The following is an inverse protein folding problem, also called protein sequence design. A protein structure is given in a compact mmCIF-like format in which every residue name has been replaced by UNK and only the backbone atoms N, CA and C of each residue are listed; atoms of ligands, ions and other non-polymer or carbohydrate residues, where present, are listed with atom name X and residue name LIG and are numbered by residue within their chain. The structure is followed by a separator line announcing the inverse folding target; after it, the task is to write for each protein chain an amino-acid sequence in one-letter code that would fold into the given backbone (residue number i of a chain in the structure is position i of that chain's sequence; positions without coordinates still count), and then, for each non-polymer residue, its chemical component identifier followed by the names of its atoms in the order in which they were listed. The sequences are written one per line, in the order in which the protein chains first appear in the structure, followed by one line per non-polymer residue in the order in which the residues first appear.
data_IF_674054854128
#
_entry.id   IF_674054854128
#
_cell.length_a   1.000
_cell.length_b   1.000
_cell.length_c   1.000
_cell.angle_alpha   90.00
_cell.angle_beta   90.00
_cell.angle_gamma   90.00
#
_symmetry.space_group_name_H-M   'P 1'
#
loop_
_entity.id
_entity.type
_entity.pdbx_description
1 polymer ?
#
# COMPACT_ATOMS: atom_id res chain seq x y z
N UNK A 1 -14.55 43.49 -0.39
CA UNK A 1 -13.36 42.85 -0.65
C UNK A 1 -12.86 41.84 0.19
N UNK A 2 -13.20 40.40 -0.30
CA UNK A 2 -13.68 39.44 0.84
C UNK A 2 -12.12 38.64 0.70
N UNK A 3 -11.26 38.21 1.72
CA UNK A 3 -10.02 37.87 2.24
C UNK A 3 -9.92 36.31 2.14
N UNK A 4 -9.65 35.54 0.82
CA UNK A 4 -10.05 34.26 1.08
C UNK A 4 -8.13 33.62 1.52
N UNK A 5 -8.77 33.19 3.50
CA UNK A 5 -7.92 32.09 4.10
C UNK A 5 -7.78 31.20 2.79
N UNK A 6 -6.27 30.95 2.39
CA UNK A 6 -6.15 29.68 2.27
C UNK A 6 -5.60 29.04 3.12
N UNK A 7 -6.69 27.67 3.48
CA UNK A 7 -6.20 26.57 4.63
C UNK A 7 -5.04 25.85 3.77
N UNK A 8 -4.05 26.18 4.45
CA UNK A 8 -2.92 24.90 4.48
C UNK A 8 -3.61 23.50 4.88
N UNK A 9 -3.72 22.68 3.73
CA UNK A 9 -3.73 21.41 3.51
C UNK A 9 -2.42 21.02 4.23
N UNK A 10 -1.99 20.39 5.50
CA UNK A 10 -0.63 19.78 6.06
C UNK A 10 -0.53 18.73 4.99
N UNK A 11 0.94 19.37 4.15
CA UNK A 11 1.23 17.74 3.28
C UNK A 11 1.43 16.25 3.57
N UNK A 12 1.39 16.65 4.79
CA UNK A 12 1.58 15.10 5.55
C UNK A 12 0.88 13.80 4.96
N UNK A 13 -0.87 14.56 5.42
CA UNK A 13 -1.71 13.49 5.15
C UNK A 13 -1.99 13.11 4.13
N UNK A 14 -1.52 13.64 2.71
CA UNK A 14 -1.34 13.38 1.37
C UNK A 14 -0.55 12.33 0.91
N UNK A 15 0.93 12.49 1.28
CA UNK A 15 2.12 11.44 1.40
C UNK A 15 1.41 10.20 2.16
N UNK A 16 1.00 10.03 3.20
CA UNK A 16 0.68 8.53 3.96
C UNK A 16 -0.32 7.88 3.13
N UNK A 17 -1.24 8.48 2.85
CA UNK A 17 -2.55 7.69 2.11
C UNK A 17 -2.14 6.97 0.59
N UNK A 18 -0.83 7.54 0.27
CA UNK A 18 -0.13 6.76 -0.95
C UNK A 18 0.68 5.61 -0.82
N UNK A 19 1.19 5.15 0.49
CA UNK A 19 1.77 4.76 1.04
C UNK A 19 1.22 2.98 1.19
N UNK A 20 -0.32 3.23 1.27
CA UNK A 20 -0.89 2.08 1.66
C UNK A 20 -1.46 1.09 -0.23
N UNK A 21 -0.59 1.71 -1.24
CA UNK A 21 -1.22 1.20 -2.41
C UNK A 21 0.17 0.66 -3.04
N UNK A 22 0.84 0.87 -2.31
CA UNK A 22 2.40 0.59 -3.14
C UNK A 22 2.29 -1.33 -2.76
N UNK A 23 1.32 -2.59 -2.46
CA UNK A 23 1.08 -3.49 -1.99
C UNK A 23 0.11 -4.15 -2.45
N UNK A 24 -0.67 -3.90 -3.34
CA UNK A 24 -1.56 -4.51 -3.21
C UNK A 24 -1.58 -5.40 -4.46
N UNK A 25 -1.42 -6.76 -4.93
CA UNK A 25 -1.50 -7.75 -5.35
C UNK A 25 -3.22 -7.37 -6.02
N UNK A 26 -2.94 -7.43 -7.77
CA UNK A 26 -4.40 -7.40 -8.03
C UNK A 26 -5.20 -7.94 -7.92
N UNK A 27 -6.77 -7.52 -8.75
CA UNK A 27 -7.73 -7.80 -8.48
C UNK A 27 -8.05 -9.17 -8.47
N UNK A 28 -7.25 -10.40 -8.68
CA UNK A 28 -7.84 -11.60 -8.74
C UNK A 28 -7.82 -12.46 -7.73
N UNK A 29 -9.19 -12.99 -8.12
CA UNK A 29 -10.01 -14.17 -7.36
C UNK A 29 -10.02 -13.19 -5.72
N UNK A 30 -11.47 -13.02 -5.34
CA UNK A 30 -11.76 -12.41 -4.66
C UNK A 30 -10.52 -12.92 -2.69
N UNK A 31 -9.47 -12.35 -3.05
CA UNK A 31 -8.60 -12.28 -1.58
C UNK A 31 -9.28 -11.39 -0.95
N UNK A 32 -9.98 -11.60 0.43
CA UNK A 32 -10.25 -11.18 1.45
C UNK A 32 -9.01 -8.99 1.97
N UNK A 33 -9.40 -8.49 2.23
CA UNK A 33 -8.58 -7.54 2.89
C UNK A 33 -7.73 -8.23 3.91
N UNK A 34 -8.12 -8.76 4.80
CA UNK A 34 -7.20 -9.47 5.15
C UNK A 34 -5.49 -9.89 4.49
N UNK A 35 -6.14 -10.66 3.17
CA UNK A 35 -4.95 -11.33 2.44
C UNK A 35 -4.01 -10.09 1.99
N UNK A 36 -5.05 -8.80 1.41
CA UNK A 36 -4.19 -7.60 1.13
C UNK A 36 -2.92 -7.56 1.91
N UNK A 37 -3.40 -7.25 3.52
CA UNK A 37 -2.63 -6.54 4.71
C UNK A 37 -1.81 -7.55 4.96
N UNK A 38 -1.74 -8.94 4.52
CA UNK A 38 -0.92 -10.29 5.18
C UNK A 38 -1.32 -10.53 6.40
N UNK A 39 -2.51 -10.65 6.41
CA UNK A 39 -3.35 -10.98 8.01
C UNK A 39 -3.88 -12.41 7.71
N UNK A 40 -3.63 -13.43 9.27
CA UNK A 40 -3.91 -14.43 8.83
C UNK A 40 -5.02 -14.63 10.09
N UNK A 41 -6.02 -15.36 10.16
CA UNK A 41 -7.30 -16.31 11.05
C UNK A 41 -8.16 -14.69 11.46
N UNK A 42 -9.57 -14.65 11.99
CA UNK A 42 -10.59 -13.88 12.03
C UNK A 42 -9.68 -12.86 12.94
N UNK A 43 -9.07 -11.89 12.25
CA UNK A 43 -8.30 -10.46 12.21
C UNK A 43 -9.93 -9.88 12.76
N UNK A 44 -10.38 -9.05 13.78
CA UNK A 44 -11.18 -8.00 14.12
C UNK A 44 -10.18 -6.12 13.89
N UNK A 45 -9.45 -6.61 15.09
CA UNK A 45 -8.89 -4.95 14.65
C UNK A 45 -7.32 -4.83 14.49
N UNK A 46 -6.16 -4.54 13.77
CA UNK A 46 -5.05 -4.27 14.33
C UNK A 46 -4.61 -2.61 14.29
N UNK A 47 -4.22 -2.36 15.26
CA UNK A 47 -3.14 -1.18 15.57
C UNK A 47 -1.96 -1.42 15.45
N UNK A 48 -1.50 -0.59 14.35
CA UNK A 48 -0.05 -0.42 14.19
C UNK A 48 0.54 0.75 15.04
N UNK A 49 1.71 0.85 15.13
CA UNK A 49 2.62 2.19 15.58
C UNK A 49 3.58 2.42 14.98
N UNK A 50 3.52 2.84 14.40
CA UNK A 50 5.03 4.09 13.93
C UNK A 50 5.84 5.23 14.85
N UNK A 51 6.92 5.44 14.10
CA UNK A 51 7.42 6.35 15.24
C UNK A 51 6.75 7.87 15.39
N UNK A 52 5.68 8.20 14.02
CA UNK A 52 4.89 9.11 14.08
C UNK A 52 3.93 9.04 14.05
N UNK A 53 3.11 8.02 13.56
CA UNK A 53 1.85 7.66 13.45
C UNK A 53 1.75 6.35 14.20
N UNK A 54 0.36 6.26 14.63
CA UNK A 54 -0.63 5.08 14.93
C UNK A 54 -1.35 5.08 13.82
N UNK A 55 -1.85 3.57 13.15
CA UNK A 55 -3.33 3.19 12.52
C UNK A 55 -3.90 2.48 13.21
N UNK A 56 -5.25 2.16 12.82
CA UNK A 56 -5.91 1.69 13.15
C UNK A 56 -7.17 1.16 11.97
N UNK A 57 -7.20 -0.12 11.68
CA UNK A 57 -7.76 -0.97 10.79
C UNK A 57 -9.05 -1.65 11.40
N UNK A 58 -10.28 -1.59 10.72
CA UNK A 58 -10.98 -2.34 11.53
C UNK A 58 -11.89 -3.07 10.47
N UNK A 59 -11.69 -4.72 10.95
CA UNK A 59 -12.47 -5.55 9.41
C UNK A 59 -13.56 -6.31 10.49
N UNK A 60 -14.45 -6.53 9.06
CA UNK A 60 -15.72 -7.35 9.60
C UNK A 60 -15.47 -8.98 9.78
N UNK A 61 -16.18 -9.96 10.23
CA UNK A 61 -15.84 -11.19 10.16
C UNK A 61 -15.76 -11.80 8.79
N UNK A 62 -16.04 -10.95 7.37
CA UNK A 62 -15.94 -11.64 6.10
C UNK A 62 -14.03 -10.81 5.86
N UNK A 63 -13.53 -10.35 6.91
CA UNK A 63 -12.35 -10.01 6.82
C UNK A 63 -12.05 -8.88 5.58
N UNK A 64 -13.46 -8.16 5.44
CA UNK A 64 -13.27 -6.42 4.96
C UNK A 64 -12.71 -5.66 5.69
N UNK A 65 -12.44 -4.73 5.43
CA UNK A 65 -11.74 -3.56 5.95
C UNK A 65 -12.62 -2.63 5.98
N UNK A 66 -13.63 -2.15 7.14
CA UNK A 66 -15.06 -1.29 7.08
C UNK A 66 -14.34 0.14 7.77
N UNK A 67 -12.74 0.40 8.33
CA UNK A 67 -12.82 1.36 9.22
C UNK A 67 -11.03 1.43 8.85
N UNK A 68 -10.23 2.25 8.90
CA UNK A 68 -9.07 3.00 8.74
C UNK A 68 -9.26 4.26 9.49
N UNK A 69 -8.19 4.24 10.75
CA UNK A 69 -7.85 5.55 11.42
C UNK A 69 -6.60 5.78 11.31
N UNK A 70 -6.15 6.95 11.31
CA UNK A 70 -4.77 7.92 11.28
C UNK A 70 -4.66 8.80 12.57
N UNK A 71 -3.39 8.36 13.12
CA UNK A 71 -3.40 9.23 14.82
C UNK A 71 -2.10 9.63 14.28
N UNK A 72 -2.00 10.89 14.09
CA UNK A 72 -0.53 11.84 14.17
C UNK A 72 -0.22 11.77 15.37
N UNK A 73 1.43 10.81 15.89
CA UNK A 73 2.16 11.55 17.68
C UNK A 73 2.20 12.82 17.56
N UNK A 74 2.10 13.58 17.23
CA UNK A 74 2.95 15.32 17.15
C UNK A 74 1.31 16.21 17.08
N UNK A 75 0.48 15.61 16.65
CA UNK A 75 -0.86 16.30 16.23
C UNK A 75 -1.53 16.85 17.55
N UNK A 76 -2.17 17.79 17.79
CA UNK A 76 -3.16 18.01 18.80
C UNK A 76 -4.66 18.42 17.71
N UNK A 77 -4.43 17.80 16.22
CA UNK A 77 -5.82 17.97 15.64
C UNK A 77 -6.35 16.42 15.37
N UNK A 78 -6.22 15.79 16.35
CA UNK A 78 -6.82 14.73 16.16
C UNK A 78 -6.82 13.76 15.21
N UNK A 79 -7.23 12.85 15.33
CA UNK A 79 -7.63 11.40 14.24
C UNK A 79 -8.14 11.63 12.89
N UNK A 80 -7.62 11.49 11.90
CA UNK A 80 -8.52 11.20 10.25
C UNK A 80 -8.82 9.73 10.18
N UNK A 81 -10.23 9.86 9.76
CA UNK A 81 -10.93 8.24 9.81
C UNK A 81 -11.30 8.44 8.45
N UNK A 82 -11.39 7.01 8.12
CA UNK A 82 -12.04 6.48 6.57
C UNK A 82 -12.74 5.26 7.32
N UNK A 83 -14.12 4.95 6.51
CA UNK A 83 -15.03 4.50 6.53
C UNK A 83 -15.28 3.86 5.27
N UNK A 84 -15.41 2.66 5.23
CA UNK A 84 -15.22 2.03 3.63
C UNK A 84 -16.79 1.01 3.52
N UNK A 85 -17.82 1.41 2.62
CA UNK A 85 -19.45 0.67 2.77
C UNK A 85 -18.95 -0.39 1.68
N UNK A 86 -19.31 -1.33 1.65
CA UNK A 86 -19.35 -2.73 0.82
C UNK A 86 -20.58 -3.39 0.32
N UNK A 87 -20.95 -3.77 -1.25
CA UNK A 87 -22.00 -4.19 -1.52
C UNK A 87 -22.14 -5.55 -1.22
N UNK A 88 -22.92 -6.57 -1.63
CA UNK A 88 -23.25 -8.05 -1.48
C UNK A 88 -22.27 -8.68 -1.68
N UNK A 89 -21.43 -8.37 -2.50
CA UNK A 89 -20.30 -8.70 -3.24
C UNK A 89 -18.85 -8.61 -2.68
N UNK A 90 -19.06 -7.32 -1.71
CA UNK A 90 -17.78 -7.39 -1.20
C UNK A 90 -16.85 -6.00 -1.50
N UNK A 91 -17.48 -6.08 -2.74
CA UNK A 91 -16.62 -4.59 -3.43
C UNK A 91 -17.26 -3.21 -2.44
N UNK A 92 -16.44 -2.28 -2.39
CA UNK A 92 -16.51 -1.16 -1.64
C UNK A 92 -16.99 -0.26 -2.85
N UNK A 93 -18.41 0.14 -2.18
CA UNK A 93 -19.27 0.81 -3.06
C UNK A 93 -19.13 2.64 -2.73
N UNK A 94 -18.11 2.83 -1.39
CA UNK A 94 -17.73 4.02 -1.01
C UNK A 94 -17.33 4.29 -0.14
N UNK A 95 -16.30 5.51 -0.16
CA UNK A 95 -15.60 5.62 0.80
C UNK A 95 -15.74 7.16 1.42
N UNK A 96 -15.63 7.06 2.76
CA UNK A 96 -16.02 8.60 3.29
C UNK A 96 -14.98 8.83 4.60
N UNK A 97 -13.71 10.30 4.09
CA UNK A 97 -13.22 10.47 5.21
C UNK A 97 -13.86 11.59 5.88
N UNK A 98 -13.50 11.61 7.89
CA UNK A 98 -13.60 12.05 8.67
C UNK A 98 -12.58 13.00 8.65
N UNK A 99 -12.81 14.61 9.10
CA UNK A 99 -12.06 15.34 9.81
C UNK A 99 -11.90 15.15 11.00
N UNK A 100 -10.90 15.34 12.14
CA UNK A 100 -11.02 15.37 13.82
C UNK A 100 -12.02 15.84 14.35
N UNK A 101 -13.33 16.67 14.11
CA UNK A 101 -14.13 17.09 14.65
C UNK A 101 -15.33 16.23 14.08
N UNK A 102 -15.09 15.00 13.33
CA UNK A 102 -15.95 14.50 13.01
C UNK A 102 -16.89 15.04 11.91
N UNK A 103 -16.89 16.12 11.17
CA UNK A 103 -17.41 16.28 9.75
C UNK A 103 -16.57 15.33 9.05
N UNK A 104 -17.34 15.19 7.52
CA UNK A 104 -17.10 14.82 6.34
C UNK A 104 -16.35 15.83 5.65
N UNK A 105 -15.32 15.29 5.29
CA UNK A 105 -14.11 16.13 4.88
C UNK A 105 -14.38 15.89 3.14
N UNK A 106 -14.36 14.60 2.82
CA UNK A 106 -14.64 13.66 1.66
C UNK A 106 -15.78 12.44 1.15
N UNK A 107 -15.83 12.72 0.16
CA UNK A 107 -16.62 11.22 0.01
C UNK A 107 -16.65 11.09 -1.41
N UNK A 108 -16.33 9.32 -1.59
CA UNK A 108 -16.34 9.14 -2.95
C UNK A 108 -17.15 8.00 -3.24
N UNK A 109 -17.93 7.63 -4.39
CA UNK A 109 -18.54 6.94 -4.57
C UNK A 109 -17.98 6.24 -5.65
N UNK A 110 -17.58 4.61 -5.58
CA UNK A 110 -17.01 3.88 -6.44
C UNK A 110 -18.61 2.80 -7.53
N UNK A 111 -18.02 3.18 -8.83
CA UNK A 111 -18.81 2.68 -9.74
C UNK A 111 -18.01 1.45 -10.54
N UNK A 112 -18.06 0.16 -10.83
CA UNK A 112 -17.77 -1.00 -11.40
C UNK A 112 -18.21 -1.05 -12.57
N UNK A 113 -17.54 -1.69 -13.36
CA UNK A 113 -17.48 -2.30 -14.94
C UNK A 113 -17.20 -4.01 -14.61
N UNK A 114 -17.79 -4.42 -15.77
CA UNK A 114 -17.16 -5.90 -16.16
C UNK A 114 -16.82 -6.17 -17.62
N UNK A 115 -16.09 -6.68 -17.77
CA UNK A 115 -15.70 -7.21 -19.26
C UNK A 115 -16.57 -8.25 -20.16
N UNK A 116 -17.17 -8.42 -21.33
CA UNK A 116 -17.75 -9.42 -22.16
C UNK A 116 -17.94 -10.59 -21.37
N UNK A 117 -17.56 -11.26 -20.48
CA UNK A 117 -16.90 -12.52 -19.78
C UNK A 117 -17.34 -12.22 -18.36
N UNK A 118 -18.04 -11.33 -17.68
CA UNK A 118 -18.18 -10.89 -16.51
C UNK A 118 -17.10 -10.51 -15.34
N UNK A 119 -15.78 -9.98 -15.90
CA UNK A 119 -14.68 -10.27 -15.57
C UNK A 119 -14.74 -8.34 -14.94
N UNK A 120 -14.39 -8.54 -13.16
CA UNK A 120 -14.21 -6.87 -12.85
C UNK A 120 -12.88 -6.35 -14.12
N UNK A 121 -13.37 -5.05 -14.16
CA UNK A 121 -12.46 -4.44 -15.84
C UNK A 121 -12.57 -3.11 -15.75
N UNK A 122 -13.52 -2.48 -14.84
CA UNK A 122 -12.87 -1.27 -14.77
C UNK A 122 -13.82 -0.73 -13.32
N UNK A 123 -12.83 0.06 -12.55
CA UNK A 123 -13.84 0.70 -11.32
C UNK A 123 -13.54 2.36 -11.27
N UNK A 124 -14.63 3.14 -11.29
CA UNK A 124 -14.66 4.42 -11.26
C UNK A 124 -14.75 5.16 -9.70
N UNK A 125 -13.98 6.01 -9.36
CA UNK A 125 -14.51 6.79 -8.36
C UNK A 125 -14.82 8.27 -8.15
N UNK A 126 -16.05 8.91 -8.46
CA UNK A 126 -16.74 9.94 -8.19
C UNK A 126 -16.53 10.18 -6.81
N UNK A 127 -16.42 12.09 -7.05
CA UNK A 127 -16.68 12.71 -5.51
C UNK A 127 -18.25 12.76 -5.19
N UNK A 128 -18.41 13.33 -4.12
CA UNK A 128 -20.11 13.87 -3.90
C UNK A 128 -20.82 14.77 -5.03
N UNK A 129 -19.60 15.70 -5.21
CA UNK A 129 -20.05 16.72 -6.25
C UNK A 129 -19.92 15.74 -7.76
N UNK A 130 -20.14 14.48 -7.88
CA UNK A 130 -20.30 13.48 -9.29
C UNK A 130 -18.24 14.48 -10.24
N UNK A 131 -17.50 14.96 -9.61
CA UNK A 131 -16.39 15.17 -10.20
C UNK A 131 -15.47 13.78 -10.34
N UNK A 132 -15.10 13.47 -11.16
CA UNK A 132 -13.67 12.28 -11.61
C UNK A 132 -12.79 12.57 -10.10
N UNK A 133 -12.43 11.33 -9.40
CA UNK A 133 -11.37 11.07 -8.66
C UNK A 133 -10.63 10.28 -8.95
N UNK A 134 -11.06 9.09 -9.68
CA UNK A 134 -9.79 7.94 -10.35
C UNK A 134 -10.78 7.11 -10.95
N UNK A 135 -9.82 6.61 -11.64
CA UNK A 135 -10.36 5.02 -12.99
C UNK A 135 -9.17 3.97 -12.72
N UNK A 136 -9.12 2.79 -12.47
CA UNK A 136 -9.19 1.40 -12.40
C UNK A 136 -9.57 1.04 -13.88
N UNK A 137 -8.30 0.26 -14.46
CA UNK A 137 -8.71 -0.45 -15.42
C UNK A 137 -7.92 -2.02 -15.59
N UNK A 138 -8.71 -3.19 -15.30
CA UNK A 138 -7.94 -4.04 -15.65
C UNK A 138 -8.03 -4.91 -16.42
N UNK A 139 -6.97 -5.68 -17.15
CA UNK A 139 -6.94 -6.30 -18.49
C UNK A 139 -6.66 -7.66 -18.17
N UNK A 140 -6.97 -9.07 -19.00
CA UNK A 140 -7.28 -10.13 -18.93
C UNK A 140 -6.26 -10.49 -20.00
N UNK A 141 -5.77 -11.60 -19.73
CA UNK A 141 -5.19 -12.82 -21.29
C UNK A 141 -6.24 -13.21 -21.45
N UNK A 142 -6.00 -14.34 -22.60
CA UNK A 142 -6.63 -15.08 -23.62
C UNK A 142 -7.29 -16.58 -22.37
N UNK A 143 -6.00 -16.59 -21.38
CA UNK A 143 -7.10 -17.64 -20.54
C UNK A 143 -8.07 -16.89 -19.37
N UNK A 144 -7.88 -15.79 -19.09
CA UNK A 144 -8.32 -15.13 -17.83
C UNK A 144 -7.86 -14.69 -17.10
N UNK A 145 -6.41 -14.90 -17.25
CA UNK A 145 -6.10 -14.55 -15.75
C UNK A 145 -5.06 -12.65 -15.96
N UNK A 146 -5.26 -12.24 -15.05
CA UNK A 146 -5.24 -10.96 -15.04
C UNK A 146 -3.53 -10.77 -15.61
N UNK A 147 -3.33 -10.07 -16.57
CA UNK A 147 -2.18 -9.33 -16.70
C UNK A 147 -1.81 -7.88 -17.15
N UNK A 148 -2.37 -6.95 -16.79
CA UNK A 148 -2.65 -5.94 -16.72
C UNK A 148 -3.34 -4.69 -15.94
N UNK A 149 -3.01 -3.93 -14.93
CA UNK A 149 -3.66 -2.78 -14.46
C UNK A 149 -3.25 -1.28 -14.85
N UNK A 150 -3.86 -0.22 -15.50
CA UNK A 150 -4.10 0.64 -15.48
C UNK A 150 -4.29 1.78 -13.97
N UNK A 151 -3.99 2.71 -13.43
CA UNK A 151 -4.94 3.41 -12.34
C UNK A 151 -4.57 5.08 -12.65
N UNK A 152 -5.64 5.77 -13.27
CA UNK A 152 -5.40 6.94 -13.11
C UNK A 152 -6.13 8.12 -12.00
N UNK A 153 -5.89 9.14 -11.56
CA UNK A 153 -6.16 9.94 -10.78
C UNK A 153 -6.55 11.37 -11.39
N UNK A 154 -7.77 11.78 -10.70
CA UNK A 154 -7.48 13.82 -11.29
C UNK A 154 -6.05 14.33 -11.13
N UNK A 155 -5.43 14.07 -9.95
CA UNK A 155 -4.31 15.13 -10.41
C UNK A 155 -3.39 14.59 -11.00
N UNK A 156 -3.57 13.59 -11.80
CA UNK A 156 -2.41 13.45 -13.21
C UNK A 156 -1.92 12.11 -12.73
N UNK A 157 -1.91 11.90 -11.54
CA UNK A 157 -1.32 10.10 -10.82
C UNK A 157 -1.51 9.53 -12.00
N UNK A 158 -0.23 7.87 -12.25
CA UNK A 158 -1.05 6.93 -13.15
C UNK A 158 0.08 6.06 -12.85
N UNK A 159 -0.79 4.93 -12.50
CA UNK A 159 0.16 3.67 -12.34
C UNK A 159 0.17 2.30 -13.55
N UNK A 160 0.94 1.76 -13.31
CA UNK A 160 0.76 0.70 -14.39
C UNK A 160 1.29 -0.63 -13.60
N UNK A 161 0.52 -1.64 -13.64
CA UNK A 161 0.86 -3.18 -13.59
C UNK A 161 1.12 -4.08 -14.35
N UNK A 162 1.90 -5.01 -14.45
CA UNK A 162 1.88 -6.29 -15.13
C UNK A 162 1.78 -7.35 -14.53
N UNK A 163 1.56 -8.42 -14.49
CA UNK A 163 1.47 -9.52 -14.15
C UNK A 163 1.71 -10.79 -14.90
N UNK A 164 2.61 -11.53 -14.58
CA UNK A 164 2.86 -13.33 -15.02
C UNK A 164 1.86 -13.86 -15.03
N UNK A 165 2.27 -15.02 -15.76
CA UNK A 165 1.10 -16.39 -15.66
C UNK A 165 0.78 -16.83 -14.77
N UNK A 166 0.97 -16.61 -13.61
CA UNK A 166 0.93 -17.07 -11.88
C UNK A 166 0.20 -16.03 -11.06
N UNK A 167 -0.16 -14.86 -11.37
CA UNK A 167 -0.31 -13.94 -11.47
C UNK A 167 0.64 -12.89 -10.24
N UNK A 168 1.45 -12.85 -10.37
CA UNK A 168 2.21 -12.97 -9.51
C UNK A 168 2.80 -11.02 -10.31
N UNK A 169 2.85 -9.78 -9.66
CA UNK A 169 3.23 -8.73 -10.51
C UNK A 169 4.88 -8.78 -10.58
N UNK A 170 4.85 -8.58 -11.81
CA UNK A 170 6.50 -8.50 -12.54
C UNK A 170 6.93 -7.14 -12.70
N UNK A 171 5.94 -5.88 -13.17
CA UNK A 171 6.46 -4.77 -12.93
C UNK A 171 5.40 -4.00 -12.81
N UNK A 172 5.96 -2.93 -12.62
CA UNK A 172 5.22 -1.68 -11.57
C UNK A 172 5.88 -0.37 -12.38
N UNK A 173 5.14 0.53 -12.78
CA UNK A 173 5.53 2.03 -13.15
C UNK A 173 4.66 3.23 -12.93
N UNK A 174 4.91 4.22 -11.96
CA UNK A 174 4.49 5.31 -11.65
C UNK A 174 4.89 6.13 -12.73
N UNK A 175 3.98 7.23 -13.08
CA UNK A 175 3.60 8.50 -13.68
C UNK A 175 3.04 9.36 -12.96
N UNK A 176 3.85 10.90 -12.72
CA UNK A 176 3.07 12.21 -12.86
C UNK A 176 2.65 12.97 -14.08
N UNK A 177 2.01 13.28 -13.86
CA UNK A 177 1.43 14.17 -15.30
C UNK A 177 2.07 13.50 -16.58
N UNK A 178 2.08 12.44 -16.75
CA UNK A 178 2.13 11.30 -18.06
C UNK A 178 3.76 11.24 -18.53
N UNK A 179 4.73 11.73 -17.54
CA UNK A 179 5.88 11.71 -17.20
C UNK A 179 6.63 10.49 -16.02
N UNK A 180 6.60 9.76 -16.51
CA UNK A 180 7.76 8.45 -15.57
C UNK A 180 8.41 8.59 -14.70
N UNK A 181 7.92 7.96 -13.31
CA UNK A 181 8.61 8.80 -11.93
C UNK A 181 9.48 7.94 -11.30
N UNK A 182 8.87 6.32 -11.45
CA UNK A 182 9.48 5.13 -11.09
C UNK A 182 9.05 4.17 -11.48
N UNK A 183 9.95 3.19 -12.14
CA UNK A 183 9.43 2.09 -12.28
C UNK A 183 10.13 0.90 -11.51
N UNK A 184 9.74 -0.22 -11.08
CA UNK A 184 10.12 -1.24 -10.52
C UNK A 184 9.81 -2.88 -11.36
N UNK A 185 11.00 -3.94 -11.59
CA UNK A 185 10.92 -5.38 -11.70
C UNK A 185 10.83 -6.27 -10.66
N UNK A 186 10.07 -6.88 -10.32
CA UNK A 186 9.52 -7.84 -9.47
C UNK A 186 10.17 -9.26 -9.90
N UNK A 187 11.02 -9.97 -8.94
CA UNK A 187 11.70 -11.26 -9.48
C UNK A 187 10.81 -12.50 -8.15
N UNK A 188 10.45 -13.39 -8.56
CA UNK A 188 9.95 -14.74 -7.63
C UNK A 188 10.64 -16.13 -7.65
N UNK A 189 10.45 -16.65 -6.57
CA UNK A 189 10.95 -17.97 -6.40
C UNK A 189 10.37 -19.25 -6.72
N UNK A 190 10.65 -20.23 -7.31
CA UNK A 190 10.03 -21.30 -7.31
C UNK A 190 8.12 -21.40 -6.86
N UNK A 191 8.57 -21.13 -5.38
CA UNK A 191 7.35 -21.00 -4.47
C UNK A 191 6.33 -20.26 -4.80
N UNK A 192 7.18 -18.96 -5.55
CA UNK A 192 5.81 -17.95 -6.61
C UNK A 192 5.84 -16.59 -5.03
N UNK A 193 7.05 -16.71 -4.53
CA UNK A 193 7.64 -15.92 -3.28
C UNK A 193 8.70 -14.76 -3.69
N UNK A 194 7.97 -13.85 -3.55
CA UNK A 194 9.16 -12.56 -3.68
C UNK A 194 10.35 -12.41 -3.27
N UNK A 195 11.38 -12.29 -4.11
CA UNK A 195 12.54 -13.36 -4.24
C UNK A 195 13.66 -11.65 -4.37
N UNK A 196 13.05 -11.05 -5.14
CA UNK A 196 14.13 -9.12 -5.29
C UNK A 196 13.04 -8.29 -6.14
N UNK A 197 13.35 -7.22 -5.99
CA UNK A 197 12.88 -6.28 -6.59
C UNK A 197 13.97 -5.13 -6.86
N UNK A 198 13.93 -4.73 -7.89
CA UNK A 198 14.26 -3.00 -8.61
C UNK A 198 14.07 -1.97 -8.91
N UNK A 199 14.66 -1.37 -8.30
CA UNK A 199 13.86 0.07 -8.57
C UNK A 199 14.72 1.32 -9.46
N UNK A 200 13.80 1.64 -10.10
CA UNK A 200 14.64 2.77 -11.04
C UNK A 200 14.28 4.45 -11.04
N UNK A 201 14.68 5.16 -11.70
CA UNK A 201 14.61 6.21 -11.44
C UNK A 201 13.82 6.80 -12.94
N UNK A 202 13.26 8.19 -13.09
CA UNK A 202 12.79 8.30 -14.43
C UNK A 202 13.97 8.28 -15.65
N UNK A 203 15.29 8.53 -15.32
CA UNK A 203 16.47 8.28 -15.92
C UNK A 203 16.89 7.02 -16.57
N UNK A 204 16.00 5.77 -15.97
CA UNK A 204 16.60 3.98 -16.33
C UNK A 204 17.48 3.72 -15.25
N UNK A 205 18.11 4.67 -14.49
CA UNK A 205 19.30 4.38 -13.55
C UNK A 205 18.55 3.55 -12.39
N UNK A 206 19.39 2.73 -11.93
CA UNK A 206 18.32 1.65 -10.86
C UNK A 206 19.24 3.14 -9.29
N UNK A 207 17.90 2.86 -8.81
CA UNK A 207 17.97 3.71 -7.06
C UNK A 207 18.25 2.78 -6.14
N UNK A 208 17.59 1.43 -6.30
CA UNK A 208 17.21 0.55 -5.04
C UNK A 208 17.06 -0.57 -5.40
N UNK A 209 17.26 -2.32 -4.85
CA UNK A 209 17.31 -3.39 -5.27
C UNK A 209 17.17 -3.62 -3.68
N UNK A 210 15.76 -4.70 -3.23
CA UNK A 210 15.30 -5.23 -2.62
C UNK A 210 15.37 -6.82 -2.63
N UNK A 211 15.95 -7.63 -1.26
CA UNK A 211 15.77 -8.58 -1.63
C UNK A 211 15.12 -9.42 -0.19
N UNK A 212 14.70 -10.48 -0.45
CA UNK A 212 13.74 -11.25 0.18
C UNK A 212 14.42 -12.30 0.84
N UNK A 213 13.90 -12.78 2.31
CA UNK A 213 14.71 -13.81 2.79
C UNK A 213 13.29 -14.22 3.47
N UNK A 214 12.79 -15.68 3.68
CA UNK A 214 11.52 -16.14 4.08
C UNK A 214 11.73 -17.73 4.41
N UNK A 215 11.15 -17.97 6.13
CA UNK A 215 11.40 -19.27 6.83
C UNK A 215 10.65 -19.94 6.35
N UNK A 216 10.24 -21.85 6.88
CA UNK A 216 10.06 -22.63 5.92
C UNK A 216 8.57 -22.82 6.00
N UNK A 217 7.84 -21.62 6.25
CA UNK A 217 6.58 -21.78 6.86
C UNK A 217 5.86 -20.43 5.64
N UNK A 218 7.07 -20.17 4.67
CA UNK A 218 6.75 -18.84 4.02
C UNK A 218 6.65 -17.51 4.50
N UNK A 219 6.66 -17.32 5.64
CA UNK A 219 6.72 -16.03 6.58
C UNK A 219 8.01 -15.01 6.08
N UNK A 220 8.07 -13.99 5.64
CA UNK A 220 8.97 -13.05 5.30
C UNK A 220 9.79 -12.47 6.51
N UNK A 221 11.01 -13.13 6.65
CA UNK A 221 11.58 -13.01 8.23
C UNK A 221 12.59 -11.86 7.82
N UNK A 222 13.21 -11.81 6.82
CA UNK A 222 13.89 -10.45 6.45
C UNK A 222 13.50 -9.66 4.94
N UNK A 223 13.96 -8.22 4.75
CA UNK A 223 14.51 -7.90 3.42
C UNK A 223 15.49 -6.90 3.84
N UNK A 224 16.71 -6.79 2.63
CA UNK A 224 17.64 -6.25 2.53
C UNK A 224 17.25 -5.38 1.54
N UNK A 225 17.66 -3.68 1.73
CA UNK A 225 17.59 -3.08 0.65
C UNK A 225 19.17 -2.68 0.39
N UNK A 226 19.66 -2.74 -0.52
CA UNK A 226 21.00 -1.83 -1.40
C UNK A 226 20.61 -0.10 -2.10
N UNK A 227 21.01 0.78 -1.50
CA UNK A 227 20.24 2.15 -2.22
C UNK A 227 21.59 2.73 -2.78
N UNK A 228 21.53 2.95 -4.53
CA UNK A 228 22.64 3.21 -5.20
C UNK A 228 23.15 4.46 -5.50
N UNK A 229 21.81 5.36 -4.96
CA UNK A 229 21.58 6.87 -4.99
C UNK A 229 21.86 7.61 -4.09
N UNK A 230 22.13 7.25 -2.54
CA UNK A 230 21.66 7.75 -1.32
C UNK A 230 23.53 7.96 -1.03
N UNK A 231 23.98 9.43 -0.75
CA UNK A 231 25.09 9.29 -0.14
C UNK A 231 25.14 8.67 1.05
N UNK A 232 24.04 8.23 1.82
CA UNK A 232 24.52 8.04 3.37
C UNK A 232 23.96 6.88 3.90
N UNK A 233 23.02 6.20 3.32
CA UNK A 233 22.35 4.92 3.62
C UNK A 233 22.98 3.72 2.61
N UNK A 234 23.29 2.78 2.91
CA UNK A 234 23.82 2.17 1.87
C UNK A 234 23.00 0.67 2.00
N UNK A 235 22.78 0.63 3.12
CA UNK A 235 21.67 -1.05 3.46
C UNK A 235 21.15 -0.47 4.14
N UNK A 236 19.75 -1.17 4.39
CA UNK A 236 18.90 -1.16 5.44
C UNK A 236 18.72 -2.92 5.64
N UNK A 237 18.44 -3.67 7.15
CA UNK A 237 17.89 -4.87 7.03
C UNK A 237 16.12 -4.88 7.87
N UNK A 238 15.75 -5.57 7.54
CA UNK A 238 14.35 -5.52 8.54
C UNK A 238 13.54 -6.51 8.52
N UNK A 239 13.59 -7.49 9.96
CA UNK A 239 13.16 -8.54 10.43
C UNK A 239 12.13 -8.29 11.28
N UNK A 240 11.57 -9.37 11.26
CA UNK A 240 10.06 -9.96 12.00
C UNK A 240 10.10 -10.91 13.10
N UNK A 241 8.85 -10.29 14.32
CA UNK A 241 8.68 -11.49 14.82
C UNK A 241 6.91 -11.32 14.65
N UNK A 242 7.07 -12.61 15.18
CA UNK A 242 5.38 -13.00 14.60
C UNK A 242 4.44 -13.45 15.88
N UNK A 243 2.76 -13.74 15.94
CA UNK A 243 2.18 -14.44 17.19
C UNK A 243 1.97 -15.38 16.50
N UNK A 244 1.21 -16.52 16.98
CA UNK A 244 1.02 -17.67 16.79
C UNK A 244 0.07 -17.99 15.59
N UNK A 245 -0.90 -16.86 15.34
CA UNK A 245 -1.43 -16.98 13.89
C UNK A 245 -0.68 -16.77 12.76
N UNK A 246 0.72 -16.06 12.92
CA UNK A 246 1.53 -16.30 11.66
C UNK A 246 1.55 -14.57 11.39
N UNK A 247 0.92 -14.09 11.90
CA UNK A 247 0.63 -12.55 11.70
C UNK A 247 2.16 -11.75 12.62
N UNK A 248 2.90 -10.44 11.72
CA UNK A 248 3.70 -10.19 12.72
C UNK A 248 3.66 -9.24 13.06
N UNK A 249 3.84 -8.88 14.61
CA UNK A 249 3.69 -8.05 15.88
C UNK A 249 4.42 -7.28 15.58
N UNK A 250 6.23 -7.29 15.25
CA UNK A 250 6.87 -6.30 16.21
C UNK A 250 7.80 -6.30 14.56
N UNK A 251 8.76 -5.21 13.73
CA UNK A 251 9.32 -4.86 12.91
C UNK A 251 10.79 -4.16 13.65
N UNK A 252 12.03 -4.75 13.13
CA UNK A 252 12.94 -4.55 13.47
C UNK A 252 13.96 -3.90 11.98
N UNK A 253 14.27 -2.60 12.01
CA UNK A 253 15.07 -2.27 11.14
C UNK A 253 16.45 -1.94 11.69
N UNK A 254 17.61 -2.49 10.72
CA UNK A 254 18.72 -2.35 11.05
C UNK A 254 19.68 -1.58 10.11
N UNK A 255 20.22 -0.73 10.22
CA UNK A 255 20.92 0.43 9.15
C UNK A 255 22.04 0.14 9.04
N UNK A 256 22.70 0.83 8.18
CA UNK A 256 24.52 0.60 7.54
C UNK A 256 24.03 1.96 6.70
N UNK A 257 25.24 2.50 6.98
CA UNK A 257 25.61 3.45 5.96
C UNK A 257 27.46 3.85 6.10
N UNK A 258 27.47 4.58 5.14
CA UNK A 258 29.08 4.62 4.98
C UNK A 258 29.44 5.87 6.03
N UNK A 259 30.55 5.44 6.71
CA UNK A 259 31.47 6.03 8.00
C UNK A 259 32.77 5.92 7.42
N UNK A 260 33.78 7.07 7.18
CA UNK A 260 35.19 6.57 7.04
C UNK A 260 35.60 5.80 5.91
N UNK A 261 34.65 5.72 5.18
CA UNK A 261 35.18 5.08 3.74
C UNK A 261 34.64 3.58 3.78
N UNK A 262 34.05 3.30 5.34
CA UNK A 262 33.99 1.61 5.15
C UNK A 262 31.92 1.70 5.59
N UNK A 263 31.19 0.80 5.15
CA UNK A 263 29.65 0.42 5.69
C UNK A 263 29.77 0.09 6.94
N UNK A 264 28.81 0.45 7.53
CA UNK A 264 28.97 0.17 9.53
C UNK A 264 27.47 0.19 9.56
N UNK A 265 27.20 -0.65 10.65
CA UNK A 265 25.72 -0.64 10.91
C UNK A 265 25.68 0.67 11.76
N UNK A 266 24.70 1.80 11.38
CA UNK A 266 24.67 3.06 12.40
C UNK A 266 23.39 3.16 13.67
N UNK A 267 22.66 2.09 13.18
CA UNK A 267 21.05 2.28 14.15
C UNK A 267 20.40 0.71 13.91
N UNK A 268 19.98 0.21 15.46
CA UNK A 268 18.83 -0.59 15.12
C UNK A 268 17.51 0.54 15.67
N UNK A 269 16.18 -0.03 14.94
CA UNK A 269 15.16 0.73 15.20
C UNK A 269 13.95 -0.44 15.05
N UNK A 270 13.00 -0.13 16.78
CA UNK A 270 12.05 -0.50 16.26
C UNK A 270 11.01 -0.14 15.45
N UNK A 271 10.47 0.30 14.20
CA UNK A 271 10.07 0.67 13.38
C UNK A 271 8.09 0.95 13.39
N UNK A 272 7.74 -0.56 13.81
CA UNK A 272 6.73 -1.19 13.57
C UNK A 272 6.42 -1.80 14.59
N UNK A 273 5.36 -1.60 15.82
CA UNK A 273 4.72 -2.56 16.06
C UNK A 273 3.14 -2.63 16.24
N UNK A 274 2.52 -4.20 16.31
CA UNK A 274 1.41 -4.13 15.55
C UNK A 274 0.97 -4.97 17.24
N UNK A 275 -0.65 -4.56 17.80
CA UNK A 275 -1.30 -5.35 18.32
C UNK A 275 -2.61 -5.48 17.45
N UNK A 276 -2.83 -7.34 17.45
CA UNK A 276 -4.06 -7.77 16.70
C UNK A 276 -4.89 -8.33 17.53
N UNK A 277 -6.33 -8.14 17.47
CA UNK A 277 -7.28 -8.20 18.13
C UNK A 277 -8.14 -9.23 17.29
N UNK A 278 -8.62 -10.50 17.93
CA UNK A 278 -9.55 -11.47 17.08
C UNK A 278 -10.90 -11.53 16.99
N UNK A 279 -11.70 -12.17 16.65
CA UNK A 279 -13.14 -12.37 16.45
C UNK A 279 -13.10 -13.67 17.56
#
# INVERSE_FOLDING_TARGET
MRIWRHRRFSSVVVLLGWSFLLGHPAWSEAKSDLDRFDLHGGVRTVVTKYPQLTTTHQFDRDGRLTSLELLPAHQAAGAVRYLYLHDESGRVTEEQIFEPDGSVASRKVFRYGVDDQGRPSAQVAVTDQGLFAQAEFSFYDRRGLLSEELMVTAQGMGEKALFDARGNLVYHARYFQRRLVLEATHHYDALGRLKESRFYGADGEAMRQDQYRYDQGGHRIEQSSDYFRQSHLRKSVVSYEFDAAGNWIRETTQRWSLKNGAIAPTETLVTRERTITYY
#
